data_IF_481041186144
#
_entry.id   IF_481041186144
#
_cell.length_a   1.000
_cell.length_b   1.000
_cell.length_c   1.000
_cell.angle_alpha   90.00
_cell.angle_beta   90.00
_cell.angle_gamma   90.00
#
_symmetry.space_group_name_H-M   'P 1'
#
loop_
_entity.id
_entity.type
_entity.pdbx_description
1 polymer ?
#
# COMPACT_ATOMS: atom_id res chain seq x y z
N UNK A 1 44.78 24.00 33.19
CA UNK A 1 44.50 22.68 33.26
C UNK A 1 43.02 22.92 33.55
N UNK A 2 42.56 23.43 34.64
CA UNK A 2 40.89 23.37 35.01
C UNK A 2 39.61 24.38 34.21
N UNK A 3 40.58 25.09 33.19
CA UNK A 3 39.63 25.85 31.98
C UNK A 3 39.80 25.06 31.07
N UNK A 4 41.05 23.74 30.92
CA UNK A 4 40.89 23.13 29.64
C UNK A 4 39.86 21.86 29.72
N UNK A 5 39.71 21.66 30.98
CA UNK A 5 37.85 20.51 31.22
C UNK A 5 37.34 20.90 31.21
N UNK A 6 36.92 22.01 31.18
CA UNK A 6 35.62 22.57 30.87
C UNK A 6 35.31 23.19 29.45
N UNK A 7 36.12 23.09 28.56
CA UNK A 7 35.82 23.20 27.61
C UNK A 7 35.65 21.91 26.80
N UNK A 8 36.33 21.05 27.29
CA UNK A 8 36.03 19.35 26.53
C UNK A 8 34.84 19.04 26.98
N UNK A 9 33.90 19.51 28.60
CA UNK A 9 32.76 19.08 28.99
C UNK A 9 31.75 19.74 27.95
N UNK A 10 32.07 20.76 27.58
CA UNK A 10 30.55 21.33 26.86
C UNK A 10 30.95 21.39 25.46
N UNK A 11 32.03 20.51 24.57
CA UNK A 11 31.58 19.68 23.36
C UNK A 11 31.43 18.43 23.51
N UNK A 12 31.13 17.71 24.67
CA UNK A 12 30.36 16.56 24.72
C UNK A 12 28.86 16.93 24.81
N UNK A 13 28.30 18.12 25.03
CA UNK A 13 26.82 18.33 25.02
C UNK A 13 26.52 18.85 23.73
N UNK A 14 26.92 18.81 22.48
CA UNK A 14 26.67 19.46 21.35
C UNK A 14 26.82 18.08 20.50
N UNK A 15 26.19 16.71 20.94
CA UNK A 15 25.82 16.09 20.27
C UNK A 15 24.32 16.67 19.31
N UNK A 16 24.29 16.78 18.12
CA UNK A 16 23.01 17.09 17.75
C UNK A 16 22.05 15.71 18.39
N UNK A 17 20.99 15.95 18.60
CA UNK A 17 19.86 15.17 18.63
C UNK A 17 19.30 14.93 17.28
N UNK A 18 19.55 13.84 16.30
CA UNK A 18 18.73 13.70 15.20
C UNK A 18 18.05 12.85 15.65
N UNK A 19 16.90 13.50 16.08
CA UNK A 19 15.64 13.30 16.20
C UNK A 19 14.77 12.94 14.91
N UNK A 20 14.52 11.86 14.70
CA UNK A 20 13.85 11.07 13.82
C UNK A 20 12.64 12.02 14.00
N UNK A 21 12.23 12.53 12.27
CA UNK A 21 11.20 13.06 12.14
C UNK A 21 10.05 12.84 11.34
N UNK A 22 9.17 12.46 12.33
CA UNK A 22 8.00 11.34 12.07
C UNK A 22 7.53 11.68 10.51
N UNK A 23 7.60 10.80 9.37
CA UNK A 23 7.47 10.73 8.29
C UNK A 23 6.36 10.28 7.32
N UNK A 24 4.97 11.07 7.79
CA UNK A 24 3.74 10.69 7.17
C UNK A 24 3.68 10.54 5.89
N UNK A 25 2.99 9.12 5.36
CA UNK A 25 2.95 8.25 3.89
C UNK A 25 1.59 7.86 3.82
N UNK A 26 1.03 8.18 3.20
CA UNK A 26 -0.85 7.61 2.70
C UNK A 26 -0.61 7.00 1.19
N UNK A 27 -0.55 5.47 1.72
CA UNK A 27 -0.19 4.28 0.48
C UNK A 27 -1.98 4.26 0.43
N UNK A 28 -2.71 4.12 -1.27
CA UNK A 28 -3.90 3.91 -1.85
C UNK A 28 -3.58 2.84 -2.78
N UNK A 29 -4.44 2.23 -2.75
CA UNK A 29 -4.50 1.01 -3.42
C UNK A 29 -5.70 1.11 -4.96
N UNK A 30 -5.59 1.46 -6.03
CA UNK A 30 -6.13 1.63 -6.86
C UNK A 30 -6.33 -0.08 -7.74
N UNK A 31 -7.27 -0.37 -8.51
CA UNK A 31 -7.48 -1.56 -8.87
C UNK A 31 -7.56 -1.08 -10.31
N UNK A 32 -6.75 -2.25 -11.28
CA UNK A 32 -6.37 -1.57 -12.63
C UNK A 32 -7.93 -1.79 -13.43
N UNK A 33 -7.85 -0.36 -14.15
CA UNK A 33 -9.28 0.12 -14.52
C UNK A 33 -10.46 0.25 -13.78
N UNK A 34 -10.58 0.26 -12.66
CA UNK A 34 -11.38 0.76 -11.83
C UNK A 34 -11.06 1.36 -10.87
N UNK A 35 -12.08 1.10 -9.37
CA UNK A 35 -11.39 1.82 -8.45
C UNK A 35 -10.86 1.47 -7.27
N UNK A 36 -10.76 2.44 -6.19
CA UNK A 36 -9.84 2.24 -4.99
C UNK A 36 -10.48 1.00 -4.81
N UNK A 37 -9.62 0.25 -3.55
CA UNK A 37 -9.78 -1.36 -3.33
C UNK A 37 -10.24 -1.39 -1.77
N UNK A 38 -11.17 -1.02 -1.40
CA UNK A 38 -11.87 -0.58 -0.32
C UNK A 38 -12.56 -1.35 0.29
N UNK A 39 -12.99 -0.75 1.87
CA UNK A 39 -13.20 -2.24 2.74
C UNK A 39 -13.93 -3.40 2.22
N UNK A 40 -15.02 -3.11 1.01
CA UNK A 40 -16.26 -4.05 1.03
C UNK A 40 -15.44 -5.49 0.71
N UNK A 41 -14.12 -5.30 -0.36
CA UNK A 41 -13.25 -6.20 -0.52
C UNK A 41 -12.63 -6.44 0.09
N UNK A 42 -12.34 -6.31 1.89
CA UNK A 42 -11.32 -5.96 2.47
C UNK A 42 -10.13 -5.57 2.22
N UNK A 43 -10.21 -4.89 1.44
CA UNK A 43 -8.80 -3.64 1.45
C UNK A 43 -7.79 -4.33 0.87
N UNK A 44 -6.81 -3.73 0.47
CA UNK A 44 -5.25 -4.86 0.60
C UNK A 44 -4.46 -4.53 1.75
N UNK A 45 -3.72 -5.10 1.91
CA UNK A 45 -2.59 -5.44 3.00
C UNK A 45 -1.37 -5.07 2.31
N UNK A 46 -0.57 -3.42 2.56
CA UNK A 46 0.35 -2.81 2.32
C UNK A 46 1.31 -2.93 3.58
N UNK A 47 2.94 -3.01 2.43
CA UNK A 47 3.96 -3.30 3.82
C UNK A 47 4.69 -2.09 3.01
N UNK A 48 5.07 -1.37 3.76
CA UNK A 48 6.26 0.12 3.45
C UNK A 48 7.64 -1.02 4.05
N UNK A 49 8.71 -0.97 3.61
CA UNK A 49 10.21 -1.90 3.92
C UNK A 49 11.10 -0.56 3.51
N UNK A 50 12.13 -0.85 4.57
CA UNK A 50 13.50 -0.27 3.78
C UNK A 50 14.50 -1.09 3.10
N UNK A 51 14.51 -0.40 1.82
CA UNK A 51 15.12 -1.02 0.85
C UNK A 51 16.52 -2.09 0.79
N UNK A 52 17.35 -1.35 1.98
CA UNK A 52 18.61 -2.08 1.70
C UNK A 52 18.77 -2.48 3.19
N UNK A 53 18.18 -2.01 4.39
CA UNK A 53 18.01 -3.05 5.65
C UNK A 53 16.63 -3.94 5.35
N UNK A 54 15.98 -3.91 4.92
CA UNK A 54 14.95 -5.00 4.98
C UNK A 54 14.05 -4.72 5.89
N UNK A 55 14.11 -3.97 6.84
CA UNK A 55 12.86 -3.58 7.96
C UNK A 55 11.55 -3.32 7.62
N UNK A 56 10.44 -4.15 8.11
CA UNK A 56 9.41 -2.83 7.90
C UNK A 56 9.14 -2.16 9.02
N UNK A 57 9.28 -0.87 7.80
CA UNK A 57 8.96 0.46 8.33
C UNK A 57 7.25 0.61 9.25
N UNK A 58 6.39 0.12 8.32
CA UNK A 58 5.42 0.20 8.59
C UNK A 58 4.13 -1.15 7.60
N UNK A 59 2.92 -1.41 8.58
CA UNK A 59 2.43 -2.10 7.98
C UNK A 59 0.95 -2.13 8.28
N UNK A 60 -0.52 -2.21 7.19
CA UNK A 60 -1.67 -2.38 7.93
C UNK A 60 -2.32 -2.45 6.69
N UNK A 61 -3.80 -2.28 6.64
CA UNK A 61 -4.85 -2.14 5.07
C UNK A 61 -5.15 -1.47 4.71
N UNK A 62 -5.78 -1.10 3.67
CA UNK A 62 -6.38 0.07 3.19
C UNK A 62 -7.43 -0.25 3.79
N UNK A 63 -8.41 0.81 4.10
CA UNK A 63 -9.32 1.33 4.86
C UNK A 63 -10.29 2.57 4.17
N UNK A 64 -11.76 2.30 3.61
CA UNK A 64 -12.45 2.93 3.24
C UNK A 64 -13.61 2.79 2.09
N UNK A 65 -13.85 3.25 1.35
CA UNK A 65 -14.77 3.45 0.30
C UNK A 65 -13.94 3.30 -0.97
N UNK A 66 -14.48 2.74 -1.64
CA UNK A 66 -13.72 2.61 -3.39
C UNK A 66 -13.87 4.07 -4.28
N UNK A 67 -14.10 5.22 -3.54
CA UNK A 67 -14.27 6.48 -3.86
C UNK A 67 -15.15 6.83 -4.91
N UNK A 68 -14.97 8.07 -5.35
CA UNK A 68 -16.30 8.77 -5.99
C UNK A 68 -16.34 7.72 -7.39
N UNK A 69 -17.46 7.46 -7.67
CA UNK A 69 -17.46 6.30 -9.32
C UNK A 69 -17.40 7.80 -10.13
N UNK A 70 -18.04 8.71 -10.17
CA UNK A 70 -17.96 9.61 -11.09
C UNK A 70 -16.94 10.15 -11.98
N UNK A 71 -16.32 10.69 -10.37
CA UNK A 71 -15.19 11.07 -10.93
C UNK A 71 -14.02 10.08 -11.49
N UNK A 72 -13.91 8.99 -11.02
CA UNK A 72 -13.31 7.78 -11.69
C UNK A 72 -13.58 7.31 -12.39
N UNK A 73 -14.85 6.97 -12.58
CA UNK A 73 -15.19 6.06 -13.96
C UNK A 73 -15.54 6.58 -15.08
N UNK A 74 -15.98 7.93 -14.80
CA UNK A 74 -17.21 8.91 -15.95
C UNK A 74 -16.55 10.05 -16.72
N UNK A 75 -15.67 10.84 -15.68
CA UNK A 75 -14.76 12.26 -16.13
C UNK A 75 -13.66 11.52 -16.55
N UNK A 76 -13.07 12.66 -17.71
CA UNK A 76 -11.75 12.43 -18.26
C UNK A 76 -11.06 12.63 -17.42
N UNK A 77 -9.60 11.99 -16.77
CA UNK A 77 -8.69 12.39 -16.06
C UNK A 77 -7.68 13.64 -16.60
N UNK A 78 -7.42 13.96 -15.87
CA UNK A 78 -6.39 15.46 -16.04
C UNK A 78 -5.36 14.99 -15.54
N UNK A 79 -3.96 15.27 -15.73
CA UNK A 79 -2.83 15.20 -15.30
C UNK A 79 -2.66 15.73 -14.21
N UNK A 80 -2.18 15.32 -13.20
CA UNK A 80 -1.93 15.84 -11.59
C UNK A 80 -3.55 16.26 -10.68
N UNK A 81 -4.52 16.13 -11.44
CA UNK A 81 -5.58 16.21 -10.94
C UNK A 81 -5.89 15.17 -9.98
N UNK A 82 -5.73 15.26 -8.59
CA UNK A 82 -6.03 13.49 -7.86
C UNK A 82 -7.68 12.92 -8.24
N UNK A 83 -7.53 11.95 -7.95
CA UNK A 83 -9.08 11.32 -8.12
C UNK A 83 -9.39 10.75 -7.11
N UNK A 84 -8.65 10.76 -6.04
CA UNK A 84 -8.84 10.11 -5.10
C UNK A 84 -9.69 11.65 -3.68
N UNK A 85 -10.62 10.42 -2.92
CA UNK A 85 -11.59 11.74 -1.74
C UNK A 85 -11.13 11.40 -0.57
N UNK A 86 -11.59 11.95 0.61
CA UNK A 86 -11.48 11.43 1.70
C UNK A 86 -11.92 10.26 2.18
N UNK A 87 -12.70 9.78 1.40
CA UNK A 87 -13.64 8.36 2.05
C UNK A 87 -13.05 7.21 1.48
N UNK A 88 -12.20 7.67 0.07
CA UNK A 88 -11.26 6.58 -0.94
C UNK A 88 -10.38 5.84 0.06
N UNK A 89 -10.20 4.49 0.14
CA UNK A 89 -9.36 3.27 0.59
C UNK A 89 -7.95 3.77 0.87
N UNK A 90 -7.75 4.08 2.13
CA UNK A 90 -6.11 4.38 1.66
C UNK A 90 -5.39 3.76 3.44
N UNK A 91 -4.82 3.88 3.54
CA UNK A 91 -3.78 2.94 4.79
C UNK A 91 -2.51 4.44 4.88
N UNK A 92 -2.56 4.75 6.62
CA UNK A 92 -2.01 6.13 6.83
C UNK A 92 -0.69 4.97 8.14
N UNK A 93 0.85 5.70 7.46
CA UNK A 93 1.63 5.08 8.26
C UNK A 93 2.19 6.70 8.70
N UNK A 94 2.82 6.51 10.00
CA UNK A 94 4.21 7.50 10.13
C UNK A 94 5.31 6.77 10.49
N UNK A 95 5.93 6.69 9.35
CA UNK A 95 7.77 5.63 9.74
C UNK A 95 8.62 7.44 10.12
N UNK A 96 9.32 6.41 10.78
CA UNK A 96 10.60 7.20 11.14
C UNK A 96 11.79 6.99 10.79
N UNK A 97 12.31 7.74 10.47
CA UNK A 97 13.44 7.73 9.06
C UNK A 97 14.77 8.94 9.47
N UNK A 98 15.70 8.88 9.72
CA UNK A 98 17.07 9.49 10.05
C UNK A 98 17.39 10.16 9.11
N UNK A 99 17.54 9.60 8.09
CA UNK A 99 18.08 9.79 6.51
C UNK A 99 17.49 9.56 5.19
N UNK A 100 17.86 9.87 4.12
CA UNK A 100 16.81 9.65 3.37
C UNK A 100 17.14 8.11 3.18
N UNK A 101 15.72 7.60 2.80
CA UNK A 101 15.81 5.99 2.95
C UNK A 101 14.98 5.33 1.28
N UNK A 102 15.35 4.54 0.86
CA UNK A 102 15.00 4.07 -0.13
C UNK A 102 13.95 3.16 -0.10
N UNK A 103 12.62 3.49 0.50
CA UNK A 103 11.26 2.10 0.63
C UNK A 103 10.95 1.78 -0.43
N UNK A 104 10.30 0.18 -0.20
CA UNK A 104 9.98 -0.50 -1.09
C UNK A 104 8.01 -0.57 -0.47
N UNK A 105 7.53 -0.16 -1.00
CA UNK A 105 6.05 0.19 -0.63
C UNK A 105 5.17 -1.04 -1.84
N UNK A 106 4.62 -2.41 -0.80
CA UNK A 106 3.91 -3.33 -1.24
C UNK A 106 2.73 -3.50 -1.12
N UNK A 107 1.77 -3.77 -1.84
CA UNK A 107 0.16 -4.03 -1.75
C UNK A 107 -0.20 -5.53 -2.23
N UNK A 108 -0.69 -6.29 -1.32
CA UNK A 108 -1.74 -7.23 -1.60
C UNK A 108 -3.31 -7.62 -1.09
N UNK A 109 -3.68 -7.63 -2.38
CA UNK A 109 -5.32 -7.59 -2.09
C UNK A 109 -5.76 -8.65 -3.79
N UNK A 110 -7.32 -8.77 -3.36
CA UNK A 110 -8.04 -8.17 -2.34
C UNK A 110 -8.01 -9.07 -1.02
N UNK A 111 -8.46 -8.93 0.30
CA UNK A 111 -8.00 -9.63 1.45
C UNK A 111 -8.96 -10.24 1.65
N UNK A 112 -10.65 -10.19 1.42
CA UNK A 112 -12.08 -10.79 1.43
C UNK A 112 -11.83 -11.85 0.11
N UNK A 113 -11.13 -11.98 -0.59
CA UNK A 113 -11.16 -13.14 -1.69
C UNK A 113 -9.70 -13.44 -2.24
N UNK A 114 -9.23 -14.42 -1.23
CA UNK A 114 -7.71 -14.11 -1.62
C UNK A 114 -7.09 -15.12 -2.35
N UNK A 115 -7.53 -15.78 -3.21
CA UNK A 115 -7.32 -16.64 -4.32
C UNK A 115 -7.43 -16.39 -5.35
N UNK A 116 -8.35 -14.72 -5.08
CA UNK A 116 -8.03 -13.77 -6.39
C UNK A 116 -6.84 -12.66 -6.46
N UNK A 117 -6.01 -13.06 -5.27
CA UNK A 117 -5.28 -12.04 -4.37
C UNK A 117 -3.80 -11.30 -5.25
N UNK A 118 -3.92 -10.66 -5.92
CA UNK A 118 -2.57 -10.23 -6.76
C UNK A 118 -1.37 -9.10 -5.87
N UNK A 119 -0.29 -9.01 -6.19
CA UNK A 119 1.35 -8.22 -5.97
C UNK A 119 1.36 -7.22 -6.53
N UNK A 120 1.25 -5.95 -5.99
CA UNK A 120 2.25 -5.39 -6.84
C UNK A 120 3.15 -4.27 -6.13
N UNK A 121 4.42 -3.92 -5.91
CA UNK A 121 5.30 -3.29 -5.61
C UNK A 121 6.07 -1.52 -6.08
N UNK A 122 6.32 -0.93 -5.45
CA UNK A 122 7.03 0.15 -6.46
C UNK A 122 7.85 0.55 -4.94
N UNK A 123 9.14 1.20 -5.80
CA UNK A 123 10.04 2.32 -4.32
C UNK A 123 10.43 3.78 -4.82
N UNK A 124 10.46 4.17 -3.89
CA UNK A 124 11.15 5.40 -3.97
C UNK A 124 11.27 6.20 -2.70
N UNK A 125 12.57 6.78 -3.02
CA UNK A 125 13.21 7.97 -1.87
C UNK A 125 12.02 8.38 -0.93
N UNK A 126 12.24 8.57 0.24
CA UNK A 126 11.94 9.43 0.90
C UNK A 126 12.82 10.23 1.68
N UNK A 127 12.27 11.61 2.32
CA UNK A 127 13.30 12.21 2.88
C UNK A 127 12.52 12.20 4.08
N UNK A 128 13.48 12.20 4.99
CA UNK A 128 12.86 12.65 6.75
C UNK A 128 11.71 14.18 6.78
N UNK A 129 10.75 13.93 7.43
CA UNK A 129 10.08 14.90 7.60
C UNK A 129 9.36 15.49 5.93
N UNK A 130 10.05 14.86 4.86
CA UNK A 130 8.64 15.15 3.39
C UNK A 130 7.58 14.21 3.88
N UNK A 131 6.05 14.51 4.02
CA UNK A 131 5.23 13.81 3.95
C UNK A 131 5.19 13.32 2.16
N UNK A 132 4.15 12.11 2.25
CA UNK A 132 3.32 11.59 0.79
C UNK A 132 2.12 11.24 1.64
N UNK A 133 1.18 12.75 1.28
CA UNK A 133 -0.28 12.36 1.85
C UNK A 133 -1.23 13.73 0.72
N UNK A 134 -0.27 14.56 -0.01
CA UNK A 134 -1.03 15.32 -0.36
C UNK A 134 -1.81 14.69 -1.92
N UNK A 135 -2.78 15.09 -3.18
CA UNK A 135 -3.35 14.55 -3.63
C UNK A 135 -3.40 13.37 -3.91
N UNK A 136 -3.03 12.14 -4.91
CA UNK A 136 -3.49 10.98 -4.67
C UNK A 136 -2.55 10.38 -4.03
N UNK A 137 -1.32 11.00 -3.24
CA UNK A 137 -0.35 10.40 -2.44
C UNK A 137 0.68 9.39 -3.45
N UNK A 138 0.70 7.87 -2.03
CA UNK A 138 1.15 7.06 -2.97
C UNK A 138 0.56 5.74 -3.62
N UNK A 139 0.39 5.90 -4.49
CA UNK A 139 -0.85 5.37 -5.24
C UNK A 139 0.48 4.14 -6.07
N UNK A 140 -0.34 2.84 -5.61
CA UNK A 140 -0.24 1.77 -6.20
C UNK A 140 -1.49 1.03 -7.43
N UNK A 141 -1.28 0.36 -8.06
CA UNK A 141 -2.25 -0.20 -9.39
C UNK A 141 -2.18 -1.72 -9.10
N UNK A 142 -3.50 -2.32 -8.87
CA UNK A 142 -3.24 -3.90 -8.85
C UNK A 142 -3.93 -4.02 -9.55
N UNK A 143 -2.89 -4.82 -10.74
CA UNK A 143 -4.62 -5.32 -11.71
C UNK A 143 -4.95 -6.97 -11.39
N UNK A 144 -5.78 -7.04 -11.81
CA UNK A 144 -6.65 -8.06 -12.18
C UNK A 144 -8.17 -8.38 -11.73
N UNK A 145 -8.55 -9.52 -12.12
CA UNK A 145 -10.82 -9.52 -11.59
C UNK A 145 -10.50 -10.45 -10.68
N UNK A 146 -11.58 -10.08 -9.68
CA UNK A 146 -12.10 -11.27 -8.51
C UNK A 146 -12.71 -12.36 -9.56
N UNK A 147 -12.01 -13.67 -9.16
CA UNK A 147 -12.41 -14.81 -9.94
C UNK A 147 -13.02 -15.85 -8.83
N UNK A 148 -14.73 -16.35 -8.64
CA UNK A 148 -14.70 -17.12 -7.33
C UNK A 148 -15.22 -18.57 -8.27
N UNK A 149 -15.15 -19.61 -7.94
CA UNK A 149 -15.70 -20.89 -8.43
C UNK A 149 -16.18 -20.96 -7.69
N UNK A 150 -17.30 -21.49 -8.10
CA UNK A 150 -18.51 -21.75 -8.17
C UNK A 150 -19.04 -23.35 -8.03
N UNK A 151 -18.43 -23.92 -8.76
CA UNK A 151 -18.84 -25.67 -9.79
C UNK A 151 -17.56 -25.84 -10.63
N UNK A 152 -16.74 -27.01 -10.35
CA UNK A 152 -17.08 -27.71 -9.39
C UNK A 152 -16.35 -27.41 -7.93
N UNK A 153 -16.88 -27.93 -6.44
CA UNK A 153 -16.46 -27.00 -5.34
C UNK A 153 -15.19 -28.26 -5.38
N UNK A 154 -14.25 -27.49 -4.22
CA UNK A 154 -12.91 -28.09 -3.95
C UNK A 154 -12.93 -29.34 -3.72
N UNK A 155 -12.22 -30.25 -3.72
CA UNK A 155 -12.42 -31.50 -3.07
C UNK A 155 -13.01 -32.85 -3.68
N UNK A 156 -13.35 -32.01 -5.12
CA UNK A 156 -14.25 -33.54 -5.60
C UNK A 156 -13.23 -34.66 -6.69
N UNK A 157 -13.66 -35.76 -6.46
CA UNK A 157 -12.99 -36.93 -7.81
C UNK A 157 -13.32 -37.43 -8.77
N UNK A 158 -12.60 -37.03 -9.61
CA UNK A 158 -13.10 -37.12 -10.84
C UNK A 158 -12.83 -38.69 -10.95
N UNK A 159 -13.70 -39.05 -12.21
CA UNK A 159 -13.52 -40.61 -12.05
C UNK A 159 -13.87 -40.69 -13.79
N UNK A 160 -12.84 -41.62 -14.19
CA UNK A 160 -12.99 -41.72 -16.06
C UNK A 160 -12.31 -40.42 -16.81
N UNK A 161 -11.38 -40.94 -17.75
CA UNK A 161 -11.56 -39.60 -18.69
C UNK A 161 -11.20 -40.31 -20.35
N UNK A 162 -11.60 -39.20 -21.16
CA UNK A 162 -12.08 -38.17 -21.42
C UNK A 162 -13.40 -37.94 -20.98
N UNK A 163 -13.62 -36.81 -19.81
CA UNK A 163 -14.63 -36.75 -19.45
C UNK A 163 -15.01 -34.89 -19.42
N UNK A 164 -15.85 -34.38 -20.12
CA UNK A 164 -16.29 -32.61 -20.11
C UNK A 164 -16.84 -32.67 -18.69
N UNK A 165 -16.10 -31.11 -18.35
CA UNK A 165 -16.57 -30.76 -17.00
C UNK A 165 -17.33 -29.14 -16.91
N UNK A 166 -18.55 -29.11 -16.46
CA UNK A 166 -19.24 -28.20 -16.10
C UNK A 166 -18.04 -27.30 -15.32
N UNK A 167 -17.88 -25.63 -15.43
CA UNK A 167 -17.20 -24.59 -14.81
C UNK A 167 -18.58 -23.94 -15.07
N UNK A 168 -18.50 -23.82 -13.10
CA UNK A 168 -19.11 -22.20 -13.08
C UNK A 168 -18.49 -21.06 -12.28
N UNK A 169 -18.08 -19.75 -12.64
CA UNK A 169 -17.46 -19.03 -11.63
C UNK A 169 -18.13 -17.46 -11.96
N UNK A 170 -18.15 -16.86 -10.71
CA UNK A 170 -18.48 -15.41 -10.94
C UNK A 170 -17.18 -14.71 -10.84
N UNK A 171 -17.50 -13.76 -12.03
CA UNK A 171 -16.02 -12.81 -12.30
C UNK A 171 -16.64 -10.95 -12.42
N UNK A 172 -15.65 -10.93 -11.35
CA UNK A 172 -16.12 -9.05 -10.81
C UNK A 172 -14.62 -8.01 -11.22
N UNK A 173 -15.12 -6.68 -11.23
CA UNK A 173 -14.04 -6.27 -10.74
C UNK A 173 -13.61 -5.93 -9.65
N UNK A 174 -12.70 -5.68 -9.25
CA UNK A 174 -12.01 -5.90 -7.89
C UNK A 174 -11.93 -4.24 -7.05
#
# INVERSE_FOLDING_TARGET
MKKFLLVWLLLLIAVPLVHAEPTRIVVRVKTKDAKFLGSSMGGALVTIKNVLTGEILAQGKTVGSTGNTKLIMKTPHQRGVPISDDKAAKFVAEIDIDEPTLIEVSAYGPLAQRQAANKVSATQWVVPGKHIDQGDAFMLELPGLVVDVLDPPAHIKLKGTPQQIALKANVTMM
#
